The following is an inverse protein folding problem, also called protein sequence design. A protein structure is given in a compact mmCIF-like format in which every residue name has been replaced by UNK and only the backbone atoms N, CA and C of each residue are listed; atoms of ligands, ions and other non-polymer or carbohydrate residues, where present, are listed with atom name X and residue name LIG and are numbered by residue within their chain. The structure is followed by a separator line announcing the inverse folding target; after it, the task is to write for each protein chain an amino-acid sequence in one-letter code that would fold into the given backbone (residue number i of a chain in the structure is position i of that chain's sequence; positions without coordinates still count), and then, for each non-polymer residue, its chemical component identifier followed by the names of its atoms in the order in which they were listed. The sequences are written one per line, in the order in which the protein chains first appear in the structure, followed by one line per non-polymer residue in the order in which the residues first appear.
data_IF_429128328860
#
_entry.id   IF_429128328860
#
_cell.length_a   1.000
_cell.length_b   1.000
_cell.length_c   1.000
_cell.angle_alpha   90.00
_cell.angle_beta   90.00
_cell.angle_gamma   90.00
#
_symmetry.space_group_name_H-M   'P 1'
#
loop_
_entity.id
_entity.type
_entity.pdbx_description
1 polymer ?
#
# COMPACT_ATOMS: atom_id res chain seq x y z
N UNK A 1 34.10 -41.51 -19.44
CA UNK A 1 34.63 -40.79 -18.54
C UNK A 1 33.55 -39.96 -17.83
N UNK A 2 32.78 -40.03 -16.71
CA UNK A 2 31.90 -38.94 -15.83
C UNK A 2 32.88 -38.05 -15.56
N UNK A 3 32.31 -36.34 -15.89
CA UNK A 3 33.22 -35.51 -14.84
C UNK A 3 32.43 -35.38 -13.59
N UNK A 4 33.13 -35.87 -12.67
CA UNK A 4 32.15 -35.45 -11.33
C UNK A 4 32.77 -34.05 -10.75
N UNK A 5 31.67 -33.48 -10.94
CA UNK A 5 31.78 -31.94 -10.54
C UNK A 5 32.47 -31.59 -8.91
N UNK A 6 33.75 -30.85 -9.05
CA UNK A 6 34.53 -30.71 -7.60
C UNK A 6 33.41 -30.46 -6.79
N UNK A 7 34.06 -30.41 -5.17
CA UNK A 7 33.08 -30.25 -4.04
C UNK A 7 33.02 -28.61 -3.96
N UNK A 8 33.87 -27.73 -4.46
CA UNK A 8 33.62 -26.51 -4.72
C UNK A 8 32.76 -25.79 -5.63
N UNK A 9 32.92 -26.80 -6.72
CA UNK A 9 31.44 -26.22 -7.23
C UNK A 9 29.87 -26.98 -7.01
N UNK A 10 30.21 -28.10 -6.26
CA UNK A 10 28.34 -27.98 -5.74
C UNK A 10 28.17 -27.25 -4.84
N UNK A 11 29.12 -26.78 -3.86
CA UNK A 11 28.83 -26.07 -2.47
C UNK A 11 28.53 -24.62 -3.14
N UNK A 12 29.07 -23.54 -4.12
CA UNK A 12 28.95 -22.79 -4.83
C UNK A 12 27.55 -22.61 -5.62
N UNK A 13 27.51 -23.80 -6.23
CA UNK A 13 25.47 -23.77 -7.26
C UNK A 13 24.48 -23.93 -5.41
N UNK A 14 24.52 -24.73 -5.06
CA UNK A 14 24.06 -24.94 -3.82
C UNK A 14 23.94 -23.45 -2.95
N UNK A 15 24.68 -22.73 -2.95
CA UNK A 15 24.57 -21.45 -2.00
C UNK A 15 24.30 -20.57 -3.17
N UNK A 16 24.46 -20.65 -4.32
CA UNK A 16 23.41 -19.44 -5.29
C UNK A 16 21.80 -20.14 -5.25
N UNK A 17 21.59 -21.05 -5.24
CA UNK A 17 20.04 -21.38 -4.81
C UNK A 17 19.52 -21.08 -3.34
N UNK A 18 20.32 -21.04 -2.70
CA UNK A 18 19.80 -20.52 -1.36
C UNK A 18 19.44 -18.99 -1.64
N UNK A 19 20.54 -18.25 -2.43
CA UNK A 19 20.50 -16.88 -2.31
C UNK A 19 19.53 -16.31 -3.60
N UNK A 20 18.94 -17.26 -4.45
CA UNK A 20 18.27 -17.55 -5.19
C UNK A 20 16.69 -17.47 -5.00
N UNK A 21 16.93 -17.97 -3.28
CA UNK A 21 15.43 -18.88 -2.85
C UNK A 21 14.81 -20.22 -3.73
N UNK A 22 15.00 -20.93 -4.98
CA UNK A 22 14.52 -21.22 -5.71
C UNK A 22 15.42 -23.05 -5.36
N UNK A 23 14.36 -23.68 -5.05
CA UNK A 23 14.47 -25.51 -4.75
C UNK A 23 14.24 -26.13 -6.09
N UNK A 24 15.63 -26.48 -6.72
CA UNK A 24 15.38 -27.18 -7.91
C UNK A 24 14.20 -28.48 -7.66
N UNK A 25 13.63 -28.80 -8.32
CA UNK A 25 12.73 -29.87 -8.36
C UNK A 25 13.37 -31.10 -9.12
N UNK A 26 14.61 -31.54 -8.79
CA UNK A 26 14.75 -32.38 -9.61
C UNK A 26 15.66 -34.19 -9.07
N UNK A 27 15.11 -35.21 -9.25
CA UNK A 27 15.16 -36.25 -8.57
C UNK A 27 16.33 -37.16 -9.72
N UNK A 28 17.16 -37.15 -10.19
CA UNK A 28 18.27 -37.36 -10.74
C UNK A 28 19.36 -36.29 -10.84
N UNK A 29 20.72 -36.11 -11.43
CA UNK A 29 21.00 -35.34 -11.52
C UNK A 29 21.24 -35.22 -13.55
N UNK A 30 20.88 -35.63 -13.94
CA UNK A 30 20.54 -35.62 -15.09
C UNK A 30 18.98 -34.63 -15.45
N UNK A 31 18.21 -35.23 -15.08
CA UNK A 31 17.28 -34.27 -14.75
C UNK A 31 17.37 -32.38 -13.62
N UNK A 32 18.06 -32.27 -13.35
CA UNK A 32 19.02 -31.64 -12.54
C UNK A 32 19.78 -30.17 -13.37
N UNK A 33 20.34 -30.75 -14.61
CA UNK A 33 20.99 -30.38 -16.02
C UNK A 33 19.99 -29.38 -16.95
N UNK A 34 19.15 -30.46 -16.85
CA UNK A 34 17.60 -30.29 -17.77
C UNK A 34 17.23 -29.08 -17.44
N UNK A 35 16.68 -29.20 -15.97
CA UNK A 35 16.58 -27.82 -15.31
C UNK A 35 17.02 -26.65 -15.04
N UNK A 36 18.05 -26.81 -15.03
CA UNK A 36 19.08 -25.87 -15.00
C UNK A 36 19.19 -24.61 -16.42
N UNK A 37 19.06 -25.54 -17.64
CA UNK A 37 19.19 -25.21 -18.72
C UNK A 37 17.32 -24.68 -19.36
N UNK A 38 16.46 -25.11 -18.30
CA UNK A 38 15.25 -24.55 -18.96
C UNK A 38 14.96 -23.47 -17.66
N UNK A 39 15.76 -23.04 -16.79
CA UNK A 39 15.68 -22.12 -15.87
C UNK A 39 16.68 -21.09 -16.17
N UNK A 40 17.94 -21.10 -16.78
CA UNK A 40 18.32 -20.24 -17.44
C UNK A 40 17.25 -19.24 -18.77
N UNK A 41 16.92 -20.52 -19.37
CA UNK A 41 16.25 -20.04 -20.62
C UNK A 41 14.79 -19.34 -19.94
N UNK A 42 14.33 -19.34 -19.48
CA UNK A 42 13.39 -18.93 -17.81
C UNK A 42 13.95 -17.53 -17.49
N UNK A 43 14.67 -17.06 -16.88
CA UNK A 43 15.34 -16.13 -16.64
C UNK A 43 15.72 -15.01 -17.73
N UNK A 44 16.24 -15.58 -19.17
CA UNK A 44 16.46 -14.77 -20.02
C UNK A 44 15.66 -14.13 -20.62
N UNK A 45 14.06 -14.79 -20.78
CA UNK A 45 12.87 -14.42 -21.06
C UNK A 45 12.21 -13.24 -19.87
N UNK A 46 12.64 -13.37 -18.21
CA UNK A 46 12.04 -12.45 -17.07
C UNK A 46 13.24 -11.66 -17.07
N UNK A 47 13.64 -10.53 -17.74
CA UNK A 47 13.73 -9.33 -16.93
C UNK A 47 12.56 -8.35 -16.72
N UNK A 48 11.54 -8.73 -15.80
CA UNK A 48 10.45 -7.77 -15.20
C UNK A 48 9.83 -9.31 -14.08
N UNK A 49 9.85 -9.11 -12.63
CA UNK A 49 9.70 -9.59 -11.69
C UNK A 49 8.97 -11.08 -11.39
N UNK A 50 9.97 -11.33 -10.20
CA UNK A 50 9.93 -12.34 -9.32
C UNK A 50 8.70 -12.25 -8.54
N UNK A 51 7.88 -13.69 -8.97
CA UNK A 51 7.63 -13.71 -7.40
C UNK A 51 7.16 -15.52 -7.79
N UNK A 52 7.69 -16.71 -6.21
CA UNK A 52 7.58 -17.77 -6.17
C UNK A 52 5.92 -18.21 -5.89
N UNK A 53 5.42 -19.65 -6.33
CA UNK A 53 4.52 -19.95 -6.12
C UNK A 53 3.45 -20.90 -4.92
N UNK A 54 1.83 -20.67 -5.29
CA UNK A 54 1.24 -21.68 -4.16
C UNK A 54 1.22 -22.74 -5.18
N UNK A 55 0.81 -23.46 -3.92
CA UNK A 55 0.66 -25.34 -4.34
C UNK A 55 -0.78 -25.42 -5.53
N UNK A 56 -0.50 -26.81 -5.77
CA UNK A 56 -0.69 -28.11 -6.67
C UNK A 56 -2.28 -28.73 -6.68
N UNK A 57 -3.16 -28.75 -6.48
CA UNK A 57 -4.44 -29.20 -7.11
C UNK A 57 -4.80 -29.98 -7.91
N UNK A 58 -4.73 -31.10 -8.60
CA UNK A 58 -4.72 -32.30 -10.03
C UNK A 58 -6.18 -32.31 -10.54
N UNK A 59 -6.12 -32.05 -11.49
CA UNK A 59 -6.94 -32.73 -12.43
C UNK A 59 -6.91 -33.26 -13.84
N UNK A 60 -6.65 -34.47 -14.52
CA UNK A 60 -6.79 -34.87 -16.19
C UNK A 60 -8.03 -34.02 -17.29
N UNK A 61 -7.09 -34.37 -18.28
CA UNK A 61 -7.65 -34.10 -19.58
C UNK A 61 -8.84 -34.42 -20.00
N UNK A 62 -9.79 -33.63 -20.15
CA UNK A 62 -11.15 -34.13 -21.60
C UNK A 62 -11.30 -33.12 -22.87
N UNK A 63 -10.68 -33.83 -24.14
CA UNK A 63 -11.21 -32.69 -25.50
C UNK A 63 -12.19 -32.39 -25.52
N UNK A 64 -12.23 -31.07 -25.88
CA UNK A 64 -13.06 -30.57 -26.76
C UNK A 64 -12.59 -29.19 -27.52
N UNK A 65 -12.93 -29.24 -28.56
CA UNK A 65 -12.26 -27.81 -29.62
C UNK A 65 -13.39 -26.97 -29.33
N UNK A 66 -12.60 -25.47 -28.31
CA UNK A 66 -13.35 -24.51 -28.76
C UNK A 66 -12.62 -23.35 -28.12
N UNK A 67 -12.40 -22.23 -29.64
CA UNK A 67 -11.68 -21.25 -29.79
C UNK A 67 -11.18 -20.49 -28.62
N UNK A 68 -9.69 -20.20 -29.13
CA UNK A 68 -8.90 -19.81 -27.31
C UNK A 68 -9.18 -18.02 -28.01
N UNK A 69 -10.08 -17.49 -27.15
CA UNK A 69 -10.36 -15.82 -27.22
C UNK A 69 -9.46 -15.91 -26.17
N UNK A 70 -8.18 -15.55 -26.10
CA UNK A 70 -6.89 -15.00 -25.60
C UNK A 70 -7.73 -14.07 -24.58
N UNK A 71 -7.96 -14.76 -23.52
CA UNK A 71 -8.41 -13.81 -22.00
C UNK A 71 -7.19 -12.81 -21.53
N UNK A 72 -7.25 -11.36 -21.98
CA UNK A 72 -6.44 -10.85 -21.65
C UNK A 72 -6.98 -10.28 -20.18
N UNK A 73 -5.70 -11.37 -19.14
CA UNK A 73 -5.58 -11.19 -18.13
C UNK A 73 -5.75 -9.40 -17.70
N UNK A 74 -6.91 -9.04 -17.66
CA UNK A 74 -7.08 -7.62 -17.23
C UNK A 74 -6.64 -7.62 -15.48
N UNK A 75 -4.96 -6.92 -15.50
CA UNK A 75 -4.37 -7.24 -14.33
C UNK A 75 -5.23 -6.17 -13.34
N UNK A 76 -6.30 -7.16 -12.15
CA UNK A 76 -7.01 -6.48 -11.43
C UNK A 76 -5.72 -5.88 -10.00
N UNK A 77 -6.03 -4.49 -9.76
CA UNK A 77 -5.12 -3.48 -8.85
C UNK A 77 -5.44 -4.28 -7.57
N UNK A 78 -4.60 -4.39 -6.92
CA UNK A 78 -4.33 -4.71 -5.19
C UNK A 78 -4.43 -3.23 -4.39
N UNK A 79 -5.37 -3.39 -3.57
CA UNK A 79 -6.10 -2.68 -2.49
C UNK A 79 -5.81 -3.15 -1.17
N UNK A 80 -5.37 -2.68 -0.30
CA UNK A 80 -4.94 -2.84 1.69
C UNK A 80 -6.42 -3.65 1.39
N UNK A 81 -6.65 -4.23 2.99
CA UNK A 81 -7.87 -4.66 3.07
C UNK A 81 -8.37 -3.63 4.45
N UNK A 82 -9.94 -3.43 3.58
CA UNK A 82 -10.56 -3.16 5.00
C UNK A 82 -12.02 -3.20 5.87
N UNK A 83 -12.16 -3.76 7.25
CA UNK A 83 -13.03 -4.17 7.29
C UNK A 83 -14.47 -3.51 8.06
N UNK A 84 -13.78 -2.19 8.48
CA UNK A 84 -14.89 -1.39 9.13
C UNK A 84 -14.81 -1.55 10.54
N UNK A 85 -13.53 -2.40 10.89
CA UNK A 85 -13.57 -2.32 12.69
C UNK A 85 -12.16 -2.44 12.73
N UNK A 86 -11.53 -1.14 13.90
CA UNK A 86 -10.30 -1.14 14.61
C UNK A 86 -9.36 -2.15 14.94
N UNK A 87 -10.44 -3.47 16.04
CA UNK A 87 -10.10 -4.51 16.00
C UNK A 87 -9.69 -5.94 15.63
N UNK A 88 -9.16 -5.36 13.74
CA UNK A 88 -8.77 -6.13 13.27
C UNK A 88 -7.46 -5.68 12.84
N UNK A 89 -6.37 -6.32 12.42
CA UNK A 89 -5.74 -6.19 11.59
C UNK A 89 -5.31 -5.33 10.37
N UNK A 90 -6.43 -4.84 9.83
CA UNK A 90 -6.91 -4.37 8.62
C UNK A 90 -6.47 -2.54 8.69
N UNK A 91 -6.53 -2.18 7.63
CA UNK A 91 -6.35 -0.50 6.99
C UNK A 91 -7.49 -0.03 8.03
N UNK A 92 -6.57 1.23 7.96
CA UNK A 92 -7.89 2.71 8.57
C UNK A 92 -8.39 2.47 7.16
N UNK A 93 -9.77 2.90 7.60
CA UNK A 93 -11.02 4.17 6.30
C UNK A 93 -10.20 4.97 5.70
N UNK A 94 -9.50 5.77 6.24
CA UNK A 94 -8.61 7.21 5.60
C UNK A 94 -7.58 6.98 4.45
N UNK A 95 -6.71 5.43 5.10
CA UNK A 95 -5.90 4.70 4.26
C UNK A 95 -6.49 4.47 3.24
N UNK A 96 -7.14 3.46 3.11
CA UNK A 96 -7.85 2.49 2.16
C UNK A 96 -8.55 3.37 1.32
N UNK A 97 -9.54 4.79 1.70
CA UNK A 97 -9.47 5.80 0.58
C UNK A 97 -8.93 6.32 -0.33
N UNK A 98 -7.85 6.25 0.00
CA UNK A 98 -6.73 7.37 -0.22
C UNK A 98 -6.19 6.63 -1.59
N UNK A 99 -6.25 5.18 -0.82
CA UNK A 99 -5.25 4.10 -2.14
C UNK A 99 -6.41 3.82 -3.33
N UNK A 100 -7.51 4.08 -2.94
CA UNK A 100 -8.58 4.12 -3.81
C UNK A 100 -8.91 4.82 -4.91
N UNK A 101 -8.59 6.39 -4.12
CA UNK A 101 -8.56 7.75 -4.70
C UNK A 101 -7.36 7.48 -6.03
N UNK A 102 -5.88 6.81 -4.95
CA UNK A 102 -5.10 6.98 -6.11
C UNK A 102 -5.60 5.94 -7.67
N UNK A 103 -6.13 4.81 -7.05
CA UNK A 103 -6.71 4.02 -8.18
C UNK A 103 -7.54 4.30 -9.02
N UNK A 104 -8.61 5.28 -8.87
CA UNK A 104 -9.35 6.07 -9.61
C UNK A 104 -8.93 7.32 -10.59
N UNK A 105 -7.64 8.00 -10.17
CA UNK A 105 -6.80 8.75 -11.33
C UNK A 105 -6.01 7.82 -11.93
N UNK A 106 -5.98 6.77 -11.62
CA UNK A 106 -5.29 5.92 -13.06
C UNK A 106 -5.72 5.35 -13.70
N UNK A 107 -5.23 4.55 -15.00
CA UNK A 107 -5.98 4.12 -16.66
C UNK A 107 -6.71 3.07 -16.13
N UNK A 108 -7.42 2.68 -15.44
CA UNK A 108 -8.32 1.53 -15.00
C UNK A 108 -9.63 1.36 -15.47
N UNK A 109 -10.25 0.31 -16.10
CA UNK A 109 -11.61 0.29 -16.56
C UNK A 109 -12.25 0.21 -15.13
N UNK A 110 -13.57 0.74 -15.19
CA UNK A 110 -14.52 0.98 -13.95
C UNK A 110 -14.63 -0.44 -13.25
N UNK A 111 -14.83 -1.42 -14.14
CA UNK A 111 -15.26 -2.40 -13.75
C UNK A 111 -14.25 -2.83 -12.96
N UNK A 112 -12.75 -2.96 -13.76
CA UNK A 112 -11.65 -3.71 -12.50
C UNK A 112 -11.33 -2.91 -11.14
N UNK A 113 -12.29 -1.54 -11.31
CA UNK A 113 -11.63 -0.61 -9.99
C UNK A 113 -12.52 -0.78 -9.09
N UNK A 114 -14.15 -1.24 -9.52
CA UNK A 114 -15.35 -1.98 -8.42
C UNK A 114 -14.80 -3.09 -8.44
N UNK A 115 -14.10 -4.11 -8.83
CA UNK A 115 -13.93 -5.47 -8.41
C UNK A 115 -12.53 -5.24 -7.49
N UNK A 116 -11.61 -4.33 -7.66
CA UNK A 116 -10.85 -4.46 -6.76
C UNK A 116 -11.29 -3.74 -5.49
N UNK A 117 -12.06 -2.96 -5.12
CA UNK A 117 -12.81 -2.39 -3.80
C UNK A 117 -13.11 -3.61 -3.46
N UNK A 118 -14.31 -4.05 -4.30
CA UNK A 118 -15.19 -5.34 -3.53
C UNK A 118 -14.30 -6.19 -2.84
N UNK A 119 -13.17 -6.48 -3.45
CA UNK A 119 -12.03 -7.46 -3.23
C UNK A 119 -10.76 -7.37 -2.01
N UNK A 120 -11.17 -5.40 -1.80
CA UNK A 120 -10.38 -5.03 -0.50
C UNK A 120 -11.38 -4.93 0.61
N UNK A 121 -12.71 -5.16 0.53
CA UNK A 121 -13.53 -5.08 1.54
C UNK A 121 -14.08 -5.94 1.90
N UNK A 122 -13.57 -6.40 3.54
CA UNK A 122 -13.78 -7.64 4.41
C UNK A 122 -15.29 -7.33 5.35
N UNK A 123 -15.62 -8.32 6.34
CA UNK A 123 -16.08 -7.62 7.39
C UNK A 123 -17.15 -7.22 7.50
N UNK A 124 -17.41 -6.30 8.21
CA UNK A 124 -19.14 -5.26 8.13
C UNK A 124 -18.88 -4.48 6.79
N UNK A 125 -17.89 -3.76 6.67
CA UNK A 125 -17.23 -2.77 5.53
C UNK A 125 -18.15 -4.10 3.67
N UNK A 126 -17.62 -5.50 4.00
CA UNK A 126 -17.63 -6.16 2.81
C UNK A 126 -19.87 -6.57 2.84
N UNK A 127 -19.78 -6.19 3.84
CA UNK A 127 -21.52 -6.58 4.42
C UNK A 127 -22.36 -5.30 3.40
N UNK A 128 -21.86 -4.64 3.75
CA UNK A 128 -22.24 -2.97 3.68
C UNK A 128 -22.12 -2.77 2.12
N UNK A 129 -21.38 -3.46 1.27
CA UNK A 129 -20.87 -3.39 0.23
C UNK A 129 -22.00 -4.03 -0.77
N UNK A 130 -22.22 -5.36 0.07
CA UNK A 130 -22.84 -6.76 -1.01
C UNK A 130 -24.65 -6.19 -0.76
N UNK A 131 -25.24 -5.04 0.27
CA UNK A 131 -26.28 -5.20 0.03
C UNK A 131 -27.19 -3.68 -0.71
N UNK A 132 -25.63 -3.37 -1.58
CA UNK A 132 -26.05 -2.39 -3.16
C UNK A 132 -26.04 -3.20 -4.00
N UNK A 133 -26.22 -4.36 -4.32
CA UNK A 133 -25.92 -5.46 -5.20
C UNK A 133 -24.78 -5.55 -6.23
N UNK A 134 -24.45 -6.77 -6.66
CA UNK A 134 -24.07 -7.02 -8.11
C UNK A 134 -23.57 -5.96 -8.91
N UNK A 135 -24.19 -5.05 -9.24
CA UNK A 135 -24.19 -4.05 -10.48
C UNK A 135 -23.74 -2.40 -9.86
N UNK A 136 -23.30 -2.41 -8.64
CA UNK A 136 -23.49 -0.85 -8.04
C UNK A 136 -22.13 -0.42 -8.64
N UNK A 137 -22.04 0.46 -8.77
CA UNK A 137 -21.05 1.64 -9.69
C UNK A 137 -20.01 1.95 -8.34
N UNK A 138 -19.09 2.17 -8.91
CA UNK A 138 -17.84 2.76 -7.49
C UNK A 138 -18.03 3.49 -7.37
N UNK A 139 -18.89 4.99 -7.65
CA UNK A 139 -19.46 6.17 -7.04
C UNK A 139 -20.01 5.40 -5.46
N UNK A 140 -21.37 4.37 -6.03
CA UNK A 140 -22.62 4.41 -5.53
C UNK A 140 -21.66 3.02 -3.63
N UNK A 141 -20.49 2.48 -4.16
CA UNK A 141 -19.79 1.66 -3.17
C UNK A 141 -19.66 2.74 -2.18
N UNK A 142 -19.01 3.90 -2.90
CA UNK A 142 -17.91 4.44 -2.17
C UNK A 142 -18.59 5.40 -1.43
N UNK A 143 -19.72 6.22 -1.91
CA UNK A 143 -21.06 6.85 -1.24
C UNK A 143 -21.24 6.20 0.20
N UNK A 144 -21.84 5.00 0.20
CA UNK A 144 -22.22 4.48 1.26
C UNK A 144 -21.31 3.66 2.35
N UNK A 145 -19.63 3.29 1.80
CA UNK A 145 -18.94 3.18 3.02
C UNK A 145 -18.51 4.59 3.35
N UNK A 146 -18.48 5.24 2.20
CA UNK A 146 -18.16 6.92 3.67
C UNK A 146 -19.19 7.37 4.65
N UNK A 147 -20.47 7.15 4.18
CA UNK A 147 -21.83 7.17 5.37
C UNK A 147 -21.28 6.34 6.03
N UNK A 148 -20.89 5.30 6.79
CA UNK A 148 -21.29 4.27 6.97
C UNK A 148 -19.62 4.57 8.14
N UNK A 149 -18.40 4.80 7.91
CA UNK A 149 -17.39 4.43 7.86
C UNK A 149 -16.26 5.57 8.00
N UNK A 150 -17.01 6.22 7.24
CA UNK A 150 -16.13 7.65 6.99
C UNK A 150 -15.86 8.21 8.64
N UNK A 151 -15.16 9.27 8.68
CA UNK A 151 -14.57 10.24 8.94
C UNK A 151 -15.70 11.17 9.60
N UNK A 152 -16.29 11.09 10.95
CA UNK A 152 -17.66 12.71 11.24
C UNK A 152 -16.83 13.53 11.52
N UNK A 153 -15.76 14.22 11.84
CA UNK A 153 -15.00 15.12 11.62
C UNK A 153 -15.59 15.96 11.23
N UNK A 154 -16.15 17.48 11.84
CA UNK A 154 -16.76 18.77 11.41
C UNK A 154 -15.32 19.56 10.60
N UNK A 155 -14.99 20.72 9.58
CA UNK A 155 -14.13 21.10 9.15
C UNK A 155 -13.88 22.18 10.54
N UNK A 156 -14.82 22.70 10.80
CA UNK A 156 -14.82 23.48 12.14
C UNK A 156 -14.16 22.86 13.32
N UNK A 157 -14.25 21.70 13.85
CA UNK A 157 -13.35 21.26 14.63
C UNK A 157 -11.95 21.05 14.48
N UNK A 158 -11.71 20.23 13.10
CA UNK A 158 -10.10 20.05 12.93
C UNK A 158 -9.36 21.60 12.76
N UNK A 159 -10.45 22.50 12.24
CA UNK A 159 -9.18 24.16 12.35
C UNK A 159 -9.25 24.56 13.74
N UNK A 160 -10.23 24.43 14.97
CA UNK A 160 -10.14 24.31 16.58
C UNK A 160 -9.02 23.82 16.40
N UNK A 161 -8.89 22.08 16.51
CA UNK A 161 -7.85 21.60 17.01
C UNK A 161 -6.37 21.65 16.33
N UNK A 162 -6.60 22.06 15.08
CA UNK A 162 -4.95 22.47 14.30
C UNK A 162 -4.58 24.23 15.11
N UNK A 163 -5.48 24.93 15.53
CA UNK A 163 -4.93 26.26 16.19
C UNK A 163 -5.11 26.30 18.17
N UNK A 164 -5.37 25.02 18.22
CA UNK A 164 -5.02 24.48 20.29
C UNK A 164 -4.12 23.56 20.08
N UNK A 165 -3.97 23.28 18.87
CA UNK A 165 -2.79 21.55 19.57
C UNK A 165 -1.00 22.44 19.86
N UNK A 166 -0.65 21.38 20.56
CA UNK A 166 0.40 21.87 21.20
C UNK A 166 1.17 20.59 21.63
N UNK A 167 3.15 20.53 20.93
CA UNK A 167 3.30 19.23 21.74
C UNK A 167 3.37 18.67 23.00
N UNK A 168 2.96 17.21 23.20
CA UNK A 168 2.26 16.45 24.27
C UNK A 168 3.72 16.71 25.02
N UNK A 169 3.41 16.16 26.40
CA UNK A 169 4.77 16.31 27.12
C UNK A 169 5.85 14.83 27.00
N UNK A 170 5.25 14.27 26.70
CA UNK A 170 5.64 13.05 26.44
C UNK A 170 6.28 12.63 24.63
N UNK A 171 5.66 13.23 24.10
CA UNK A 171 6.00 14.06 22.66
C UNK A 171 7.39 14.72 22.18
N UNK A 172 8.02 14.23 21.27
CA UNK A 172 9.22 14.56 20.73
C UNK A 172 9.35 15.79 19.74
N UNK A 173 9.90 16.63 19.12
CA UNK A 173 9.56 17.93 18.43
C UNK A 173 9.40 16.92 16.81
N UNK A 174 9.98 16.10 16.43
CA UNK A 174 9.96 15.29 14.92
C UNK A 174 7.85 14.84 15.04
N UNK A 175 7.65 14.04 16.31
CA UNK A 175 6.45 13.55 16.50
C UNK A 175 5.38 14.26 16.64
N UNK A 176 5.71 15.56 17.31
CA UNK A 176 4.79 16.91 17.01
C UNK A 176 4.54 17.28 15.54
N UNK A 177 5.34 17.95 14.71
CA UNK A 177 5.57 17.95 13.65
C UNK A 177 4.71 17.33 12.47
N UNK A 178 5.05 15.61 12.59
CA UNK A 178 4.32 14.82 11.87
C UNK A 178 2.91 14.99 12.57
N UNK A 179 2.31 15.09 14.08
CA UNK A 179 0.91 15.24 13.89
C UNK A 179 -0.13 16.49 14.03
N UNK A 180 1.04 17.43 13.38
CA UNK A 180 0.71 18.60 13.27
C UNK A 180 0.21 18.73 11.37
N UNK A 181 1.30 18.02 10.70
CA UNK A 181 0.64 17.99 9.70
C UNK A 181 -0.13 16.77 9.13
N UNK A 182 -0.47 16.15 9.75
CA UNK A 182 -1.47 15.17 9.46
C UNK A 182 -3.16 16.37 10.09
N UNK A 183 -2.88 16.87 10.77
CA UNK A 183 -4.49 17.75 11.48
C UNK A 183 -4.57 18.98 10.31
N UNK A 184 -3.41 19.44 9.41
CA UNK A 184 -3.48 20.11 8.60
C UNK A 184 -3.64 19.59 7.29
N UNK A 185 -3.32 18.63 6.93
CA UNK A 185 -3.72 17.67 5.68
C UNK A 185 -5.41 16.98 5.92
N UNK A 186 -6.25 17.01 6.97
CA UNK A 186 -7.34 16.73 7.50
C UNK A 186 -8.05 17.78 7.16
N UNK A 187 -7.65 18.52 7.41
CA UNK A 187 -8.15 20.52 7.10
C UNK A 187 -8.45 20.98 5.80
N UNK A 188 -7.24 20.35 5.12
CA UNK A 188 -7.35 20.90 3.58
C UNK A 188 -8.15 19.75 3.03
N UNK A 189 -8.22 17.93 3.44
CA UNK A 189 -9.37 17.29 2.26
C UNK A 189 -10.50 18.27 2.66
N UNK A 190 -10.88 18.79 4.12
CA UNK A 190 -12.16 18.87 4.33
C UNK A 190 -12.76 20.60 3.64
N UNK A 191 -11.38 20.78 2.86
CA UNK A 191 -11.32 22.12 2.40
C UNK A 191 -11.40 23.49 3.40
N UNK A 192 -11.55 23.45 4.19
CA UNK A 192 -11.28 24.57 5.09
C UNK A 192 -9.93 25.11 5.56
N UNK A 193 -8.79 24.39 4.71
CA UNK A 193 -7.67 25.30 4.73
C UNK A 193 -7.49 25.18 3.24
N UNK A 194 -6.03 25.70 2.85
CA UNK A 194 -5.57 25.84 1.83
C UNK A 194 -3.99 25.08 1.78
N UNK A 195 -3.75 23.96 0.78
CA UNK A 195 -2.28 23.81 0.50
C UNK A 195 -1.03 24.85 0.35
N UNK A 196 -1.69 26.37 -0.57
CA UNK A 196 -1.14 27.70 -0.66
C UNK A 196 -0.57 27.86 0.77
N UNK A 197 -1.32 27.89 2.08
CA UNK A 197 -0.88 28.38 2.74
C UNK A 197 -0.54 27.28 3.65
N UNK A 198 0.03 26.44 3.68
CA UNK A 198 1.01 25.24 4.40
C UNK A 198 2.25 25.64 5.29
N UNK A 199 2.99 25.91 4.80
CA UNK A 199 3.83 26.56 4.65
C UNK A 199 4.53 27.39 6.48
N UNK A 200 3.70 28.37 5.81
CA UNK A 200 2.67 29.96 7.27
C UNK A 200 2.04 28.95 8.12
N UNK A 201 1.27 28.73 7.93
CA UNK A 201 0.65 28.17 8.84
C UNK A 201 1.20 27.15 9.69
N UNK A 202 1.75 26.03 9.24
CA UNK A 202 2.56 24.76 9.62
C UNK A 202 3.82 25.62 10.45
N UNK A 203 5.23 26.13 9.67
CA UNK A 203 6.03 27.23 10.47
C UNK A 203 5.38 27.78 11.95
N UNK A 204 4.58 28.31 11.63
CA UNK A 204 3.71 29.37 12.79
C UNK A 204 3.26 28.23 14.23
N UNK A 205 2.47 27.64 13.50
CA UNK A 205 1.71 26.90 14.92
C UNK A 205 2.97 25.88 15.70
N UNK A 206 3.72 25.25 14.73
CA UNK A 206 4.40 24.05 15.39
C UNK A 206 5.68 24.84 16.24
N UNK A 207 5.92 26.37 15.77
CA UNK A 207 6.89 26.84 16.87
C UNK A 207 6.09 27.51 18.00
N UNK A 208 5.11 27.46 17.87
CA UNK A 208 3.93 28.45 18.82
C UNK A 208 3.37 27.20 19.96
N UNK A 209 3.46 26.31 19.32
CA UNK A 209 3.00 24.45 20.02
C UNK A 209 3.94 24.05 20.55
N UNK A 210 5.54 23.97 20.34
CA UNK A 210 6.81 23.88 21.11
C UNK A 210 6.78 23.84 22.21
N UNK A 211 7.51 22.82 23.17
CA UNK A 211 7.87 23.15 24.69
C UNK A 211 8.82 24.80 24.73
N UNK A 212 8.18 25.27 25.35
CA UNK A 212 8.98 26.48 26.18
C UNK A 212 10.53 26.29 26.13
N UNK A 213 10.73 25.18 26.41
CA UNK A 213 12.43 24.97 26.63
C UNK A 213 13.04 24.24 25.33
N UNK A 214 12.47 24.11 24.15
CA UNK A 214 13.08 23.92 23.29
C UNK A 214 12.82 25.64 22.39
N UNK A 215 11.78 26.35 22.51
CA UNK A 215 11.62 27.77 22.10
C UNK A 215 12.87 28.58 22.59
N UNK A 216 13.37 28.44 24.11
CA UNK A 216 13.93 29.26 24.41
C UNK A 216 15.83 29.20 23.70
N UNK A 217 16.11 27.56 23.03
CA UNK A 217 17.27 27.47 23.19
C UNK A 217 17.32 27.13 21.45
N UNK A 218 16.34 27.42 20.54
CA UNK A 218 16.05 27.13 19.38
C UNK A 218 15.61 28.78 18.55
N UNK A 219 15.06 29.41 19.14
CA UNK A 219 14.69 30.60 18.74
C UNK A 219 15.02 31.32 17.21
N UNK A 220 16.92 31.23 17.19
CA UNK A 220 17.36 31.69 16.63
C UNK A 220 17.03 30.43 15.05
N UNK A 221 16.94 29.56 15.41
CA UNK A 221 16.51 28.71 14.28
C UNK A 221 15.46 28.97 13.44
N UNK A 222 14.14 29.25 14.11
CA UNK A 222 13.12 29.89 13.58
C UNK A 222 12.99 30.99 12.95
N UNK A 223 14.35 31.88 13.12
CA UNK A 223 13.80 33.58 12.54
C UNK A 223 14.99 32.95 11.28
N UNK A 224 15.85 32.19 11.40
CA UNK A 224 16.65 31.96 10.07
C UNK A 224 15.96 31.22 9.21
N UNK A 225 15.39 29.96 9.59
CA UNK A 225 14.24 29.04 8.47
C UNK A 225 13.18 29.19 8.14
N UNK A 226 13.16 29.64 6.96
CA UNK A 226 11.67 29.86 6.21
C UNK A 226 10.55 28.94 5.99
N UNK A 227 10.94 27.78 5.50
CA UNK A 227 10.17 26.45 5.27
C UNK A 227 9.99 25.98 6.30
N UNK A 228 9.19 25.43 6.74
CA UNK A 228 9.14 24.02 7.73
C UNK A 228 9.43 23.13 7.63
N UNK A 229 9.47 22.67 6.34
CA UNK A 229 9.95 20.65 5.86
C UNK A 229 11.59 21.53 6.97
N UNK A 230 12.74 22.44 6.63
CA UNK A 230 13.77 22.74 7.39
C UNK A 230 13.90 22.97 8.55
N UNK A 231 12.93 22.92 9.48
CA UNK A 231 13.03 23.57 11.19
C UNK A 231 12.88 22.07 11.90
#
# INVERSE_FOLDING_TARGET
MADELSKEELEAIAAAFKEMKVKPKADSASDLKKWMVDYVAQIKDADQTTTQPTATVKQEPSSDATSSSKILSQHIPKLSCFSGDQSKQDTSYDLWRYEVDCLVREKYSESSIAQAIRRSLRGDAGKVAMRLGPEAKVADILDKIESVFGTMERGEQILEEFYIAKQRKDEDSMAWSCRLEEIFRKAVVKGVMSRSEANDKLRSRYWNGLHQWIQDVSGYKYDRLTEFDDL
#
